data_IF_594851137842
#
_entry.id   IF_594851137842
#
_cell.length_a   1.000
_cell.length_b   1.000
_cell.length_c   1.000
_cell.angle_alpha   90.00
_cell.angle_beta   90.00
_cell.angle_gamma   90.00
#
_symmetry.space_group_name_H-M   'P 1'
#
loop_
_entity.id
_entity.type
_entity.pdbx_description
1 polymer ?
#
# COMPACT_ATOMS: atom_id res chain seq x y z
N UNK A 1 -19.76 18.79 -1.63
CA UNK A 1 -19.76 18.91 -2.96
C UNK A 1 -18.55 17.88 -3.33
N UNK A 2 -18.64 16.49 -3.48
CA UNK A 2 -17.60 15.83 -3.55
C UNK A 2 -16.99 16.22 -4.89
N UNK A 3 -15.74 15.52 -4.25
CA UNK A 3 -14.34 16.50 -5.06
C UNK A 3 -13.72 17.84 -4.80
N UNK A 4 -13.41 18.19 -3.77
CA UNK A 4 -12.23 19.29 -3.04
C UNK A 4 -11.04 18.61 -2.99
N UNK A 5 -10.15 19.60 -3.65
CA UNK A 5 -8.55 19.58 -3.60
C UNK A 5 -8.47 19.27 -2.36
N UNK A 6 -8.56 20.27 -1.20
CA UNK A 6 -8.42 20.19 0.47
C UNK A 6 -8.22 18.90 0.81
N UNK A 7 -9.26 17.95 0.59
CA UNK A 7 -9.27 16.92 1.16
C UNK A 7 -8.71 15.50 0.48
N UNK A 8 -8.13 15.64 -0.87
CA UNK A 8 -7.12 14.72 -1.68
C UNK A 8 -5.85 15.39 -0.89
N UNK A 9 -5.38 16.82 -0.32
CA UNK A 9 -4.37 16.68 0.39
C UNK A 9 -4.15 16.11 1.20
N UNK A 10 -5.39 16.19 2.17
CA UNK A 10 -5.80 15.58 3.53
C UNK A 10 -5.57 13.74 3.34
N UNK A 11 -6.33 13.79 2.69
CA UNK A 11 -5.89 12.03 2.23
C UNK A 11 -4.55 11.39 2.46
N UNK A 12 -3.72 12.29 1.26
CA UNK A 12 -2.37 12.11 0.72
C UNK A 12 -1.42 12.39 2.38
N UNK A 13 -1.84 13.26 3.06
CA UNK A 13 -0.88 13.41 4.74
C UNK A 13 -1.41 12.67 5.38
N UNK A 14 -2.62 11.83 5.37
CA UNK A 14 -3.08 11.04 6.30
C UNK A 14 -2.41 9.53 5.48
N UNK A 15 -2.45 9.29 4.90
CA UNK A 15 -1.55 8.35 4.18
C UNK A 15 -0.07 7.98 4.52
N UNK A 16 0.83 9.34 4.47
CA UNK A 16 1.74 9.14 4.34
C UNK A 16 2.28 9.59 6.81
N UNK A 17 1.03 9.75 7.18
CA UNK A 17 1.18 10.23 8.40
C UNK A 17 0.72 9.03 9.50
N UNK A 18 -0.42 8.73 8.87
CA UNK A 18 -0.82 7.76 9.92
C UNK A 18 -1.28 6.18 9.27
N UNK A 19 -0.83 6.20 8.29
CA UNK A 19 -0.97 4.40 7.95
C UNK A 19 0.60 4.01 8.02
N UNK A 20 0.62 3.02 8.23
CA UNK A 20 2.26 2.27 8.48
C UNK A 20 2.52 1.60 7.27
N UNK A 21 1.40 0.87 6.63
CA UNK A 21 1.70 0.91 5.05
C UNK A 21 0.32 0.52 4.19
N UNK A 22 0.07 0.96 3.00
CA UNK A 22 -1.01 0.98 2.13
C UNK A 22 -0.91 0.40 1.25
N UNK A 23 -1.19 -0.80 0.46
CA UNK A 23 -1.30 -1.59 -0.59
C UNK A 23 -2.23 -1.27 -1.60
N UNK A 24 -2.21 -2.20 -2.82
CA UNK A 24 -2.99 -2.21 -3.63
C UNK A 24 -3.30 -3.33 -3.75
N UNK A 25 -4.84 -3.46 -4.69
CA UNK A 25 -5.61 -4.42 -4.87
C UNK A 25 -4.86 -5.76 -5.36
N UNK A 26 -4.17 -4.79 -6.11
CA UNK A 26 -3.54 -5.65 -7.83
C UNK A 26 -2.50 -6.26 -7.66
N UNK A 27 -1.31 -5.88 -6.26
CA UNK A 27 -0.37 -6.09 -6.16
C UNK A 27 -0.27 -6.63 -4.63
N UNK A 28 -1.22 -7.83 -4.52
CA UNK A 28 -1.54 -7.70 -2.81
C UNK A 28 -0.77 -9.44 -2.35
N UNK A 29 -0.39 -9.20 -3.01
CA UNK A 29 1.27 -10.42 -2.62
C UNK A 29 1.99 -9.72 -2.11
N UNK A 30 2.77 -8.51 -2.96
CA UNK A 30 3.80 -8.27 -2.58
C UNK A 30 3.22 -7.10 -1.39
N UNK A 31 1.79 -6.56 -1.35
CA UNK A 31 1.81 -6.03 0.09
C UNK A 31 1.55 -6.81 1.31
N UNK A 32 1.34 -8.20 1.20
CA UNK A 32 1.16 -8.90 2.11
C UNK A 32 2.53 -9.63 2.49
N UNK A 33 3.62 -9.61 2.01
CA UNK A 33 5.31 -9.34 1.56
C UNK A 33 6.08 -8.51 2.54
N UNK A 34 5.43 -8.04 2.34
CA UNK A 34 5.84 -5.78 3.14
C UNK A 34 5.37 -6.44 4.64
N UNK A 35 4.14 -6.56 4.57
CA UNK A 35 3.72 -6.93 6.03
C UNK A 35 4.49 -7.81 6.63
N UNK A 36 4.82 -9.25 6.46
CA UNK A 36 5.29 -10.07 6.81
C UNK A 36 6.93 -9.10 7.58
N UNK A 37 7.68 -8.46 6.59
CA UNK A 37 8.49 -8.41 7.32
C UNK A 37 8.62 -6.85 8.22
N UNK A 38 7.45 -6.32 7.93
CA UNK A 38 7.26 -4.99 9.06
C UNK A 38 6.64 -5.33 10.47
N UNK A 39 5.60 -6.64 10.28
CA UNK A 39 5.11 -6.97 11.82
C UNK A 39 5.14 -8.06 11.56
N UNK A 40 6.31 -9.01 11.52
CA UNK A 40 6.78 -10.21 11.85
C UNK A 40 5.31 -10.81 13.26
N UNK A 41 5.50 -10.36 13.75
CA UNK A 41 4.51 -11.14 15.38
C UNK A 41 3.04 -11.36 14.74
N UNK A 42 2.25 -10.77 13.78
CA UNK A 42 1.24 -10.86 13.03
C UNK A 42 0.92 -11.82 11.94
N UNK A 43 2.07 -11.42 10.80
CA UNK A 43 1.52 -11.81 9.30
C UNK A 43 2.76 -13.27 8.88
N UNK A 44 3.51 -13.11 9.96
CA UNK A 44 4.67 -14.39 9.99
C UNK A 44 4.36 -15.89 9.01
N UNK A 45 4.59 -15.86 7.80
CA UNK A 45 3.90 -17.29 7.24
C UNK A 45 2.74 -17.04 6.57
N UNK A 46 2.66 -15.77 6.18
CA UNK A 46 1.13 -15.19 5.71
C UNK A 46 1.49 -15.01 4.34
N UNK A 47 2.59 -14.95 3.37
CA UNK A 47 2.49 -15.06 2.41
C UNK A 47 2.64 -16.30 1.65
N UNK A 48 3.46 -17.55 2.34
CA UNK A 48 3.19 -18.78 2.33
C UNK A 48 1.64 -19.66 2.24
N UNK A 49 0.78 -19.37 3.19
CA UNK A 49 -0.75 -19.51 3.12
C UNK A 49 -1.29 -19.39 1.98
N UNK A 50 -0.73 -18.24 1.64
CA UNK A 50 -1.33 -17.30 0.39
C UNK A 50 -1.29 -18.18 -0.79
N UNK A 51 -0.03 -18.56 -0.97
CA UNK A 51 0.54 -19.58 -2.51
C UNK A 51 -0.40 -20.43 -1.99
N UNK A 52 -0.46 -21.53 -0.67
CA UNK A 52 -0.98 -22.81 -0.28
C UNK A 52 -2.45 -22.75 -0.53
N UNK A 53 -3.28 -21.46 -0.56
CA UNK A 53 -4.57 -21.41 0.11
C UNK A 53 -5.65 -21.44 -1.86
N UNK A 54 -6.57 -22.20 -1.43
CA UNK A 54 -7.57 -22.08 -2.43
C UNK A 54 -8.56 -21.27 -1.88
N UNK A 55 -8.49 -20.53 -1.37
CA UNK A 55 -9.31 -19.46 -0.90
C UNK A 55 -8.78 -17.65 -1.12
N UNK A 56 -8.25 -17.86 -1.69
CA UNK A 56 -7.22 -16.19 -1.73
C UNK A 56 -8.62 -15.14 -1.90
N UNK A 57 -9.69 -15.62 -3.18
CA UNK A 57 -10.37 -14.81 -3.28
C UNK A 57 -11.87 -15.13 -3.02
N UNK A 58 -11.87 -14.67 -1.87
CA UNK A 58 -13.43 -15.39 -0.80
C UNK A 58 -14.53 -15.05 -1.45
N UNK A 59 -14.34 -13.89 -1.70
CA UNK A 59 -16.28 -12.82 -2.31
C UNK A 59 -15.50 -12.31 -3.33
N UNK A 60 -16.13 -12.85 -4.75
CA UNK A 60 -16.04 -13.23 -5.90
C UNK A 60 -17.40 -12.40 -6.53
N UNK A 61 -17.64 -10.67 -7.05
CA UNK A 61 -19.05 -11.08 -7.38
C UNK A 61 -19.33 -11.76 -8.52
N UNK A 62 -20.52 -12.33 -8.73
CA UNK A 62 -20.79 -13.33 -9.34
C UNK A 62 -21.24 -13.06 -10.83
N UNK A 63 -21.67 -11.71 -11.10
CA UNK A 63 -22.07 -11.14 -12.42
C UNK A 63 -21.37 -9.96 -12.43
N UNK A 64 -20.33 -10.10 -12.97
CA UNK A 64 -19.59 -8.17 -13.35
C UNK A 64 -19.83 -7.97 -14.98
N UNK A 65 -20.25 -6.88 -15.29
CA UNK A 65 -20.16 -6.49 -16.73
C UNK A 65 -19.49 -5.94 -16.63
N UNK A 66 -18.13 -5.82 -17.76
CA UNK A 66 -17.46 -4.62 -17.52
C UNK A 66 -17.88 -3.43 -18.56
N UNK A 67 -17.67 -2.34 -18.03
CA UNK A 67 -18.44 -1.22 -18.15
C UNK A 67 -18.09 -1.12 -19.52
N UNK A 68 -19.45 0.08 -20.44
CA UNK A 68 -18.86 0.10 -21.65
C UNK A 68 -17.50 1.32 -22.19
N UNK A 69 -17.02 1.42 -23.50
CA UNK A 69 -16.12 2.26 -23.18
C UNK A 69 -16.40 4.03 -23.55
N UNK A 70 -17.62 4.05 -23.97
CA UNK A 70 -18.10 5.45 -23.73
C UNK A 70 -18.57 5.79 -22.37
N UNK A 71 -19.00 4.98 -21.59
CA UNK A 71 -19.26 4.77 -20.13
C UNK A 71 -17.87 5.08 -19.40
N UNK A 72 -17.11 4.55 -19.07
CA UNK A 72 -15.72 4.92 -18.64
C UNK A 72 -15.07 6.34 -19.02
N UNK A 73 -15.39 6.73 -20.32
CA UNK A 73 -15.00 8.08 -20.72
C UNK A 73 -16.09 9.06 -20.05
N UNK A 74 -17.21 8.75 -20.04
CA UNK A 74 -18.09 9.53 -19.44
C UNK A 74 -17.62 9.52 -17.72
N UNK A 75 -17.33 8.17 -17.19
CA UNK A 75 -17.09 8.76 -15.75
C UNK A 75 -15.47 9.33 -15.68
N UNK A 76 -14.35 8.83 -16.48
CA UNK A 76 -13.30 9.45 -16.39
C UNK A 76 -13.05 11.35 -16.78
N UNK A 77 -14.01 11.70 -17.01
CA UNK A 77 -14.71 13.01 -17.58
C UNK A 77 -15.03 13.90 -16.23
N UNK A 78 -14.71 13.42 -15.24
CA UNK A 78 -15.72 13.90 -13.88
C UNK A 78 -14.76 14.45 -13.14
N UNK A 79 -14.84 15.63 -12.85
CA UNK A 79 -13.60 16.18 -11.59
C UNK A 79 -13.29 14.80 -10.05
N UNK A 80 -14.37 14.63 -10.21
CA UNK A 80 -14.34 13.39 -8.89
C UNK A 80 -13.40 12.29 -9.20
N UNK A 81 -13.81 11.64 -10.19
CA UNK A 81 -12.84 10.56 -10.90
C UNK A 81 -11.88 11.38 -10.83
N UNK A 82 -11.03 12.52 -11.37
CA UNK A 82 -9.53 12.45 -11.19
C UNK A 82 -9.11 12.70 -10.37
N UNK A 83 -9.70 13.32 -9.28
CA UNK A 83 -9.03 13.24 -7.97
C UNK A 83 -8.82 11.92 -7.15
N UNK A 84 -9.52 11.56 -7.11
CA UNK A 84 -9.62 9.81 -7.09
C UNK A 84 -8.57 8.83 -7.90
N UNK A 85 -8.46 9.60 -8.71
CA UNK A 85 -7.48 9.21 -9.59
C UNK A 85 -6.29 9.57 -8.95
N UNK A 86 -5.83 10.95 -8.83
CA UNK A 86 -4.76 11.23 -8.04
C UNK A 86 -4.29 10.48 -6.74
N UNK A 87 -5.22 10.37 -5.99
CA UNK A 87 -4.94 9.54 -4.84
C UNK A 87 -4.23 8.44 -4.90
N UNK A 88 -5.53 7.83 -5.94
CA UNK A 88 -4.45 5.95 -6.33
C UNK A 88 -3.05 5.87 -6.89
N UNK A 89 -2.98 6.81 -7.69
CA UNK A 89 -1.72 6.75 -8.09
C UNK A 89 -0.67 7.47 -7.53
N UNK A 90 -0.52 8.03 -6.69
CA UNK A 90 -0.04 8.10 -5.16
C UNK A 90 0.03 7.64 -4.29
N UNK A 91 -1.02 6.64 -3.87
CA UNK A 91 -0.67 5.72 -3.10
C UNK A 91 -0.09 4.19 -3.54
N UNK A 92 -0.32 4.21 -5.12
CA UNK A 92 0.94 3.44 -5.59
C UNK A 92 2.08 3.63 -6.15
N UNK A 93 2.60 4.89 -6.25
CA UNK A 93 3.73 5.31 -5.91
C UNK A 93 4.52 5.35 -4.77
N UNK A 94 3.63 5.69 -4.13
CA UNK A 94 4.24 5.46 -2.20
C UNK A 94 4.40 4.18 -1.79
N UNK A 95 3.96 2.86 -2.25
CA UNK A 95 4.10 1.57 -1.76
C UNK A 95 4.76 0.87 -2.54
N UNK A 96 4.90 1.41 -3.76
CA UNK A 96 6.27 0.68 -4.70
C UNK A 96 7.36 1.38 -3.73
N UNK A 97 7.90 2.74 -3.69
CA UNK A 97 8.95 2.98 -2.53
C UNK A 97 9.15 2.38 -1.89
N UNK A 98 8.52 2.18 -0.21
CA UNK A 98 8.17 1.27 0.63
C UNK A 98 8.50 0.15 0.40
N UNK A 99 8.08 -0.64 -0.48
CA UNK A 99 7.84 -2.11 -1.64
C UNK A 99 9.33 -1.96 -1.46
N UNK A 100 9.79 -1.50 -2.13
CA UNK A 100 11.61 -1.71 -3.03
C UNK A 100 12.28 -1.35 -1.92
N UNK A 101 12.07 -0.47 -0.81
CA UNK A 101 13.10 -0.29 0.21
C UNK A 101 13.38 -1.65 1.61
N UNK A 102 12.11 -1.95 1.59
CA UNK A 102 11.93 -3.17 2.47
C UNK A 102 12.09 -4.63 1.94
N UNK A 103 11.82 -4.75 1.07
CA UNK A 103 12.40 -6.05 0.27
C UNK A 103 14.18 -6.21 -0.02
N UNK A 104 14.46 -5.07 -0.97
CA UNK A 104 16.01 -4.63 -0.93
C UNK A 104 16.75 -4.92 0.40
N UNK A 105 16.52 -4.60 1.56
CA UNK A 105 16.59 -4.75 2.82
C UNK A 105 16.27 -5.91 3.20
N UNK A 106 15.34 -6.96 2.75
CA UNK A 106 15.54 -8.31 3.75
C UNK A 106 16.44 -8.79 2.84
N UNK A 107 17.30 -8.06 1.43
CA UNK A 107 18.14 -9.01 0.40
C UNK A 107 19.66 -8.83 1.44
N UNK A 108 19.75 -7.56 2.06
CA UNK A 108 21.07 -7.53 2.64
C UNK A 108 21.11 -7.63 4.08
N UNK A 109 21.67 -8.69 4.11
CA UNK A 109 22.27 -9.21 4.78
C UNK A 109 23.01 -8.05 6.12
N UNK A 110 22.58 -7.70 7.76
CA UNK A 110 23.38 -7.25 8.22
C UNK A 110 22.35 -5.51 8.64
N UNK A 111 23.01 -5.12 9.79
CA UNK A 111 21.83 -3.72 10.47
C UNK A 111 22.65 -2.67 9.53
N UNK A 112 22.19 -2.18 8.60
CA UNK A 112 22.15 -0.35 8.46
C UNK A 112 22.42 0.29 9.43
N UNK A 113 22.18 0.47 10.45
CA UNK A 113 22.45 1.57 11.50
C UNK A 113 23.02 0.57 12.99
N UNK A 114 24.21 1.15 13.11
CA UNK A 114 24.72 1.10 13.79
C UNK A 114 25.19 2.42 15.37
N UNK A 115 24.53 2.49 16.41
CA UNK A 115 24.96 3.63 17.48
C UNK A 115 25.93 3.63 17.93
N UNK A 116 26.85 4.45 17.41
CA UNK A 116 28.29 4.75 17.89
C UNK A 116 28.51 6.21 18.81
N UNK A 117 29.63 5.79 20.41
CA UNK A 117 29.37 7.23 21.05
C UNK A 117 27.80 7.46 21.94
N UNK A 118 27.52 6.28 22.66
CA UNK A 118 26.93 6.27 23.76
C UNK A 118 27.21 6.49 25.35
N UNK A 119 27.11 7.94 25.57
CA UNK A 119 27.79 8.18 26.44
C UNK A 119 26.80 8.47 27.70
N UNK A 120 27.29 7.96 28.91
CA UNK A 120 26.50 8.29 30.06
C UNK A 120 25.90 9.46 30.58
N UNK A 121 24.45 9.70 30.42
CA UNK A 121 23.93 11.04 31.23
C UNK A 121 24.39 10.87 32.87
N UNK A 122 25.51 11.68 33.29
CA UNK A 122 25.70 12.09 34.67
C UNK A 122 24.91 12.53 35.20
N UNK A 123 23.84 11.70 35.90
CA UNK A 123 22.92 12.05 37.00
C UNK A 123 23.60 13.53 37.94
#
# INVERSE_FOLDING_TARGET
>A
RAGSEWALEEAKRNLVQHYLVVGITEDFESFLSVLEVVLPRFYRGATALLEKGRKTHLRKTSQKLPPLPQTVKKVKESNSYRLERKFYDFAVDQFRIIKNEILNDRLREGEKFSFTKITPQTV
#
